data_IF_293942898815
#
_entry.id   IF_293942898815
#
_cell.length_a   1.000
_cell.length_b   1.000
_cell.length_c   1.000
_cell.angle_alpha   90.00
_cell.angle_beta   90.00
_cell.angle_gamma   90.00
#
_symmetry.space_group_name_H-M   'P 1'
#
loop_
_entity.id
_entity.type
_entity.pdbx_description
1 polymer ?
#
# COMPACT_ATOMS: atom_id res chain seq x y z
N UNK A 1 24.59 6.13 -23.01
CA UNK A 1 23.54 6.67 -23.62
C UNK A 1 22.12 5.92 -23.58
N UNK A 2 21.82 6.54 -22.43
CA UNK A 2 20.08 6.67 -21.85
C UNK A 2 19.42 6.83 -23.13
N UNK A 3 19.43 6.70 -24.34
CA UNK A 3 18.27 7.54 -24.93
C UNK A 3 16.55 7.84 -25.05
N UNK A 4 16.95 9.24 -24.35
CA UNK A 4 15.44 9.85 -23.78
C UNK A 4 14.42 8.94 -24.79
N UNK A 5 13.52 7.73 -24.05
CA UNK A 5 12.25 7.44 -24.54
C UNK A 5 11.26 8.67 -24.41
N UNK A 6 10.91 8.98 -25.41
CA UNK A 6 9.74 9.66 -25.41
C UNK A 6 8.76 10.33 -24.46
N UNK A 7 8.91 11.60 -23.97
CA UNK A 7 7.97 11.79 -22.62
C UNK A 7 6.47 11.20 -22.81
N UNK A 8 6.13 11.51 -23.79
CA UNK A 8 4.45 10.65 -23.97
C UNK A 8 4.44 8.90 -23.83
N UNK A 9 5.48 8.33 -24.68
CA UNK A 9 6.01 6.97 -24.34
C UNK A 9 5.86 6.39 -22.84
N UNK A 10 6.31 7.50 -22.03
CA UNK A 10 6.62 6.91 -20.72
C UNK A 10 5.64 7.57 -19.51
N UNK A 11 5.20 8.57 -20.17
CA UNK A 11 3.38 9.00 -19.28
C UNK A 11 2.31 8.02 -19.29
N UNK A 12 2.02 7.37 -20.88
CA UNK A 12 1.37 6.39 -21.38
C UNK A 12 1.65 4.85 -20.93
N UNK A 13 2.65 4.55 -21.00
CA UNK A 13 2.64 3.84 -20.19
C UNK A 13 2.50 3.56 -17.98
N UNK A 14 2.48 5.16 -17.86
CA UNK A 14 2.25 4.99 -16.53
C UNK A 14 1.00 5.24 -16.24
N UNK A 15 0.48 6.12 -16.98
CA UNK A 15 -1.11 5.69 -17.02
C UNK A 15 -1.85 4.33 -17.82
N UNK A 16 -1.23 3.61 -18.08
CA UNK A 16 -1.54 1.97 -18.09
C UNK A 16 -1.46 1.40 -16.68
N UNK A 17 -0.20 1.38 -16.35
CA UNK A 17 -0.06 1.40 -14.82
C UNK A 17 -0.69 1.24 -13.53
N UNK A 18 -1.36 2.62 -13.67
CA UNK A 18 -2.18 3.54 -12.50
C UNK A 18 -3.55 2.82 -12.74
N UNK A 19 -4.17 2.70 -14.07
CA UNK A 19 -5.11 2.09 -14.47
C UNK A 19 -5.22 0.77 -13.87
N UNK A 20 -4.08 -0.29 -14.28
CA UNK A 20 -4.25 -1.27 -13.73
C UNK A 20 -4.23 -1.64 -12.58
N UNK A 21 -3.68 -0.49 -11.70
CA UNK A 21 -3.49 -0.96 -10.31
C UNK A 21 -4.36 -0.72 -9.39
N UNK A 22 -5.77 0.38 -9.97
CA UNK A 22 -7.09 0.92 -9.46
C UNK A 22 -7.63 -0.47 -9.53
N UNK A 23 -7.88 -0.87 -11.31
CA UNK A 23 -8.37 -2.03 -11.21
C UNK A 23 -8.46 -3.26 -10.54
N UNK A 24 -7.29 -4.02 -10.09
CA UNK A 24 -6.88 -4.80 -8.87
C UNK A 24 -7.31 -4.10 -7.47
N UNK A 25 -7.69 -3.06 -6.95
CA UNK A 25 -8.59 -1.96 -6.14
C UNK A 25 -9.62 -2.51 -5.90
N UNK A 26 -10.45 -2.74 -7.82
CA UNK A 26 -12.00 -2.80 -7.98
C UNK A 26 -12.36 -4.43 -7.23
N UNK A 27 -11.46 -5.12 -7.67
CA UNK A 27 -11.87 -6.57 -7.08
C UNK A 27 -11.29 -7.10 -5.39
N UNK A 28 -10.65 -6.00 -4.87
CA UNK A 28 -10.49 -6.01 -3.70
C UNK A 28 -11.99 -5.35 -2.94
N UNK A 29 -12.78 -4.96 -3.35
CA UNK A 29 -13.59 -4.04 -2.55
C UNK A 29 -14.96 -4.13 -3.13
N UNK A 30 -14.96 -5.13 -4.40
CA UNK A 30 -16.34 -5.59 -5.10
C UNK A 30 -17.12 -6.19 -3.98
N UNK A 31 -15.94 -7.42 -3.42
CA UNK A 31 -16.37 -8.39 -2.35
C UNK A 31 -16.83 -7.93 -1.24
N UNK A 32 -16.57 -6.54 -0.45
CA UNK A 32 -16.93 -6.13 0.68
C UNK A 32 -18.23 -5.21 0.60
N UNK A 33 -18.42 -5.08 -0.69
CA UNK A 33 -20.15 -4.22 -1.19
C UNK A 33 -20.46 -5.48 -1.43
N UNK A 34 -20.33 -6.66 -1.94
CA UNK A 34 -21.06 -8.10 -2.33
C UNK A 34 -21.82 -8.82 -0.62
N UNK A 35 -20.66 -8.78 0.46
CA UNK A 35 -21.15 -9.39 1.75
C UNK A 35 -21.45 -8.56 2.32
N UNK A 36 -21.87 -7.11 2.23
CA UNK A 36 -22.89 -6.28 2.91
C UNK A 36 -24.15 -6.06 2.17
N UNK A 37 -24.14 -6.89 0.98
CA UNK A 37 -25.54 -7.25 0.28
C UNK A 37 -26.50 -8.55 1.37
N UNK A 38 -27.90 -8.34 1.36
CA UNK A 38 -28.38 -9.17 2.21
C UNK A 38 -28.56 -10.53 1.14
N UNK A 39 -29.04 -10.29 0.07
CA UNK A 39 -28.57 -11.57 -1.21
C UNK A 39 -27.80 -12.31 -0.73
N UNK A 40 -26.50 -11.53 -0.90
CA UNK A 40 -24.96 -12.16 -1.21
C UNK A 40 -24.96 -13.17 0.12
N UNK A 41 -25.56 -12.29 1.20
CA UNK A 41 -25.06 -12.94 3.17
C UNK A 41 -26.27 -14.70 2.79
N UNK A 42 -27.18 -14.39 2.04
CA UNK A 42 -28.67 -15.05 2.38
C UNK A 42 -27.90 -16.26 1.75
N UNK A 43 -27.57 -16.25 0.24
CA UNK A 43 -27.48 -16.84 -0.76
C UNK A 43 -26.21 -18.40 -0.22
N UNK A 44 -25.15 -18.00 0.55
CA UNK A 44 -24.36 -18.30 0.83
C UNK A 44 -24.37 -18.71 2.57
N UNK A 45 -25.00 -18.47 3.02
CA UNK A 45 -25.40 -18.15 4.46
C UNK A 45 -24.13 -17.63 4.90
N UNK A 46 -23.79 -16.63 4.89
CA UNK A 46 -22.20 -16.61 5.51
C UNK A 46 -22.47 -16.12 6.97
N UNK A 47 -22.35 -16.88 7.89
CA UNK A 47 -21.59 -16.24 9.20
C UNK A 47 -20.52 -14.91 9.06
N UNK A 48 -20.42 -13.95 10.15
CA UNK A 48 -19.00 -12.81 10.21
C UNK A 48 -17.75 -13.20 10.28
N UNK A 49 -17.38 -14.56 10.76
CA UNK A 49 -16.18 -15.27 10.49
C UNK A 49 -15.99 -15.86 8.90
N UNK A 50 -17.14 -16.13 8.61
CA UNK A 50 -17.21 -16.47 7.09
C UNK A 50 -16.85 -15.50 6.18
N UNK A 51 -17.41 -14.01 6.64
CA UNK A 51 -17.07 -12.70 5.61
C UNK A 51 -16.08 -12.48 6.59
N UNK A 52 -15.17 -12.26 7.25
CA UNK A 52 -14.01 -11.95 7.77
C UNK A 52 -12.68 -12.88 7.06
N UNK A 53 -12.99 -14.01 6.93
CA UNK A 53 -12.01 -15.23 6.76
C UNK A 53 -12.20 -15.07 5.04
N UNK A 54 -13.20 -14.79 4.37
CA UNK A 54 -13.44 -14.51 2.87
C UNK A 54 -12.40 -13.52 2.12
N UNK A 55 -12.71 -12.23 2.82
CA UNK A 55 -11.88 -10.85 2.55
C UNK A 55 -10.66 -11.34 2.78
N UNK A 56 -9.74 -12.05 3.89
CA UNK A 56 -8.42 -12.51 4.16
C UNK A 56 -7.83 -13.33 3.24
N UNK A 57 -8.66 -14.03 2.80
CA UNK A 57 -7.88 -15.22 1.88
C UNK A 57 -7.63 -15.12 0.44
N UNK A 58 -7.51 -13.91 0.16
CA UNK A 58 -6.74 -12.92 -0.90
C UNK A 58 -5.08 -12.42 -0.51
N UNK A 59 -5.22 -11.93 0.78
CA UNK A 59 -4.11 -11.58 1.23
C UNK A 59 -3.17 -12.95 2.01
N UNK A 60 -3.27 -13.76 2.29
CA UNK A 60 -2.65 -14.93 2.27
C UNK A 60 -1.60 -15.34 1.26
N UNK A 61 -2.26 -15.33 0.29
CA UNK A 61 -1.45 -15.54 -1.22
C UNK A 61 -0.61 -14.59 -2.06
N UNK A 62 -1.65 -13.17 -1.67
CA UNK A 62 -0.86 -12.05 -2.19
C UNK A 62 0.58 -11.66 -1.34
N UNK A 63 0.65 -11.96 0.23
CA UNK A 63 1.35 -11.74 1.07
C UNK A 63 2.50 -12.86 0.23
N UNK A 64 2.42 -14.27 0.72
CA UNK A 64 3.51 -15.02 0.66
C UNK A 64 4.00 -15.11 -1.00
N UNK A 65 3.42 -14.65 -1.78
CA UNK A 65 4.13 -14.94 -3.27
C UNK A 65 4.60 -13.37 -3.47
N UNK A 66 5.16 -12.31 -2.74
CA UNK A 66 4.98 -10.68 -2.55
C UNK A 66 6.90 -11.09 -3.36
N UNK A 67 7.19 -12.14 -2.77
CA UNK A 67 9.23 -12.30 -2.92
C UNK A 67 8.81 -13.22 -4.21
N UNK A 68 8.44 -14.61 -4.77
CA UNK A 68 8.27 -15.18 -5.93
C UNK A 68 8.01 -14.32 -6.92
N UNK A 69 7.24 -13.34 -6.68
CA UNK A 69 6.37 -12.57 -7.89
C UNK A 69 7.69 -11.52 -8.39
N UNK A 70 8.48 -10.72 -7.42
CA UNK A 70 9.33 -10.08 -7.90
C UNK A 70 10.39 -10.93 -8.31
N UNK A 71 10.69 -12.15 -7.92
CA UNK A 71 11.77 -12.96 -9.23
C UNK A 71 11.13 -13.28 -10.27
N UNK A 72 9.88 -13.82 -10.29
CA UNK A 72 9.77 -13.92 -12.21
C UNK A 72 9.37 -12.67 -12.70
N UNK A 73 9.07 -11.52 -12.37
CA UNK A 73 9.31 -10.09 -13.04
C UNK A 73 10.67 -9.74 -13.24
N UNK A 74 11.67 -10.20 -11.85
CA UNK A 74 12.96 -9.67 -12.33
C UNK A 74 13.94 -10.50 -13.96
N UNK A 75 13.35 -12.07 -13.89
CA UNK A 75 13.60 -13.30 -14.83
C UNK A 75 13.18 -12.43 -15.98
N UNK A 76 11.87 -12.50 -15.88
CA UNK A 76 11.11 -12.60 -17.12
C UNK A 76 10.40 -10.98 -17.65
N UNK A 77 10.85 -10.02 -17.00
CA UNK A 77 10.54 -8.72 -17.78
C UNK A 77 9.49 -8.50 -17.26
N UNK A 78 9.03 -7.07 -17.25
CA UNK A 78 7.17 -6.66 -16.42
C UNK A 78 6.35 -7.31 -17.59
N UNK A 79 6.36 -7.45 -18.84
CA UNK A 79 5.48 -7.34 -19.68
C UNK A 79 4.11 -8.44 -19.66
N UNK A 80 5.14 -9.92 -19.70
CA UNK A 80 4.54 -10.81 -19.52
C UNK A 80 3.90 -11.64 -18.22
N UNK A 81 4.94 -11.31 -17.37
CA UNK A 81 4.30 -11.66 -15.58
C UNK A 81 2.87 -10.60 -15.50
N UNK A 82 2.99 -9.25 -15.59
CA UNK A 82 1.80 -8.58 -15.05
C UNK A 82 0.58 -8.91 -16.27
N UNK A 83 0.80 -9.52 -17.48
CA UNK A 83 -0.14 -9.82 -18.41
C UNK A 83 -0.59 -10.97 -18.11
N UNK A 84 -0.13 -12.27 -17.79
CA UNK A 84 -0.59 -13.12 -17.23
C UNK A 84 -1.03 -13.02 -15.82
N UNK A 85 -0.45 -12.60 -14.91
CA UNK A 85 -1.59 -12.25 -13.67
C UNK A 85 -2.76 -11.54 -13.93
N UNK A 86 -2.31 -10.25 -14.77
CA UNK A 86 -3.90 -9.66 -15.07
C UNK A 86 -4.99 -10.34 -15.35
N UNK A 87 -4.66 -11.42 -16.22
CA UNK A 87 -5.36 -12.33 -17.04
C UNK A 87 -6.23 -13.27 -16.14
N UNK A 88 -5.40 -13.96 -15.27
CA UNK A 88 -5.51 -14.72 -14.41
C UNK A 88 -6.34 -13.90 -13.16
N UNK A 89 -6.42 -12.55 -12.31
CA UNK A 89 -7.03 -12.31 -11.91
C UNK A 89 -8.61 -11.90 -11.87
N UNK A 90 -8.43 -11.35 -13.29
CA UNK A 90 -9.78 -10.94 -13.72
C UNK A 90 -10.50 -12.21 -13.99
N UNK A 91 -9.71 -13.10 -14.82
CA UNK A 91 -11.26 -14.26 -15.00
C UNK A 91 -11.73 -14.87 -13.08
N UNK A 92 -10.68 -15.12 -12.45
CA UNK A 92 -11.40 -15.49 -11.43
C UNK A 92 -11.78 -14.50 -10.72
N UNK A 93 -11.92 -12.74 -10.34
CA UNK A 93 -12.99 -12.13 -10.24
C UNK A 93 -14.18 -12.57 -10.72
N UNK A 94 -14.14 -12.84 -12.42
CA UNK A 94 -15.43 -12.86 -13.22
C UNK A 94 -16.33 -14.02 -12.68
N UNK A 95 -15.41 -14.95 -12.06
CA UNK A 95 -15.77 -16.43 -11.78
C UNK A 95 -16.38 -16.66 -10.55
N UNK A 96 -16.36 -15.54 -9.76
CA UNK A 96 -17.00 -15.42 -8.68
C UNK A 96 -18.57 -15.27 -8.81
N UNK A 97 -18.94 -14.79 -10.15
CA UNK A 97 -20.42 -14.54 -10.26
C UNK A 97 -21.09 -16.29 -10.66
N UNK A 98 -20.15 -17.18 -10.42
CA UNK A 98 -20.61 -18.66 -11.09
C UNK A 98 -20.39 -19.59 -9.98
N UNK A 99 -19.77 -19.12 -8.91
CA UNK A 99 -19.74 -19.61 -7.58
C UNK A 99 -21.14 -19.83 -6.80
N UNK A 100 -21.59 -21.28 -6.51
CA UNK A 100 -22.39 -21.75 -5.58
C UNK A 100 -22.35 -22.27 -4.36
N UNK A 101 -21.02 -22.20 -3.62
CA UNK A 101 -20.22 -22.73 -2.66
C UNK A 101 -19.69 -21.54 -1.68
N UNK A 102 -19.71 -21.70 -1.08
CA UNK A 102 -18.54 -20.71 0.42
C UNK A 102 -17.15 -21.24 -0.28
N UNK A 103 -16.47 -22.44 -0.44
CA UNK A 103 -15.67 -23.60 -0.45
C UNK A 103 -15.12 -22.66 -1.96
N UNK A 104 -16.18 -22.67 -3.09
CA UNK A 104 -15.59 -21.81 -4.82
C UNK A 104 -15.11 -20.23 -4.10
N UNK A 105 -15.83 -19.64 -3.56
CA UNK A 105 -15.67 -18.43 -2.95
C UNK A 105 -14.16 -18.00 -2.44
N UNK A 106 -13.99 -18.99 -1.58
CA UNK A 106 -12.51 -18.98 -0.89
C UNK A 106 -11.39 -19.26 -1.58
N UNK A 107 -11.83 -20.52 -2.67
CA UNK A 107 -10.34 -20.83 -3.80
C UNK A 107 -10.28 -19.93 -4.55
N UNK A 108 -11.74 -19.44 -5.17
CA UNK A 108 -11.24 -17.86 -6.25
C UNK A 108 -10.04 -17.15 -5.53
N UNK A 109 -11.04 -16.57 -4.01
CA UNK A 109 -10.30 -15.59 -3.53
C UNK A 109 -8.75 -16.19 -3.27
N UNK A 110 -8.24 -17.16 -2.99
CA UNK A 110 -6.82 -17.73 -2.56
C UNK A 110 -6.33 -17.40 -4.07
N UNK A 111 -7.17 -18.02 -5.16
CA UNK A 111 -5.46 -17.95 -6.72
C UNK A 111 -5.88 -16.53 -6.95
N UNK A 112 -6.72 -15.76 -6.70
CA UNK A 112 -6.69 -14.20 -6.78
C UNK A 112 -5.88 -13.38 -6.40
N UNK A 113 -5.42 -13.74 -5.21
CA UNK A 113 -4.24 -13.23 -4.72
C UNK A 113 -2.66 -13.69 -5.53
N UNK A 114 -2.43 -14.50 -5.86
CA UNK A 114 -1.92 -15.12 -6.69
C UNK A 114 -1.85 -14.42 -7.80
N UNK A 115 -2.44 -14.03 -8.74
CA UNK A 115 -2.79 -12.77 -9.78
C UNK A 115 -1.79 -11.70 -9.66
N UNK A 116 -2.83 -11.28 -8.50
CA UNK A 116 -2.37 -9.16 -8.12
C UNK A 116 -1.01 -9.47 -7.42
N UNK A 117 -0.34 -10.54 -6.99
CA UNK A 117 1.11 -10.44 -6.77
C UNK A 117 1.96 -10.13 -7.51
N UNK A 118 2.21 -10.14 -8.96
CA UNK A 118 2.53 -9.46 -9.64
C UNK A 118 2.42 -7.70 -10.18
N UNK A 119 1.41 -7.13 -9.50
CA UNK A 119 0.83 -5.78 -9.94
C UNK A 119 2.58 -4.86 -9.55
N UNK A 120 2.70 -4.76 -7.67
CA UNK A 120 3.71 -3.99 -7.11
C UNK A 120 4.87 -3.88 -7.74
N UNK A 121 5.57 -5.14 -7.59
CA UNK A 121 7.09 -5.82 -8.18
C UNK A 121 6.97 -5.10 -9.52
N UNK A 122 6.50 -5.71 -10.50
CA UNK A 122 6.15 -4.95 -12.14
C UNK A 122 6.02 -3.38 -11.88
N UNK A 123 5.55 -2.78 -11.83
CA UNK A 123 5.33 -1.46 -11.82
C UNK A 123 6.38 -0.71 -11.05
N UNK A 124 6.75 -1.48 -10.14
CA UNK A 124 8.06 -0.79 -9.23
C UNK A 124 9.98 -0.62 -9.70
N UNK A 125 9.52 -2.18 -10.95
CA UNK A 125 10.81 -2.61 -11.95
C UNK A 125 10.95 -1.59 -13.22
N UNK A 126 9.72 -1.35 -13.68
CA UNK A 126 9.14 -0.70 -14.79
C UNK A 126 9.89 0.97 -14.85
N UNK A 127 9.40 1.53 -13.41
CA UNK A 127 9.35 2.81 -12.78
C UNK A 127 11.24 2.88 -12.72
N UNK A 128 11.73 1.90 -12.28
CA UNK A 128 12.74 2.32 -12.47
C UNK A 128 14.14 2.26 -13.29
N UNK A 129 13.57 1.14 -14.47
CA UNK A 129 14.76 0.99 -15.33
C UNK A 129 13.69 1.69 -16.74
N UNK A 130 12.73 2.71 -16.63
CA UNK A 130 12.43 3.85 -17.65
C UNK A 130 12.33 5.02 -17.02
N UNK A 131 12.80 5.45 -15.91
CA UNK A 131 11.91 6.50 -15.24
C UNK A 131 13.91 6.89 -14.59
N UNK A 132 13.83 8.69 -14.98
CA UNK A 132 15.68 9.17 -14.70
C UNK A 132 15.22 9.19 -12.78
N UNK A 133 16.47 8.99 -12.51
CA UNK A 133 16.61 9.34 -10.57
C UNK A 133 15.39 10.07 -10.08
N UNK A 134 16.04 11.21 -10.92
CA UNK A 134 15.73 12.33 -9.92
C UNK A 134 14.44 12.87 -10.58
N UNK A 135 13.45 11.66 -11.13
CA UNK A 135 12.00 11.35 -11.65
C UNK A 135 11.57 10.42 -10.61
N UNK A 136 11.97 9.40 -10.48
CA UNK A 136 11.55 8.27 -9.94
C UNK A 136 10.22 8.49 -9.06
N UNK A 137 11.01 9.38 -7.89
CA UNK A 137 9.43 9.31 -6.32
C UNK A 137 8.19 10.44 -6.87
N UNK A 138 8.48 11.18 -8.18
CA UNK A 138 7.55 11.67 -8.86
C UNK A 138 6.13 10.04 -9.43
N UNK A 139 7.26 9.82 -10.48
CA UNK A 139 5.99 8.27 -10.52
C UNK A 139 5.63 7.05 -9.77
N UNK A 140 6.58 7.14 -8.89
CA UNK A 140 6.42 6.17 -7.86
C UNK A 140 5.09 6.62 -6.76
N UNK A 141 4.92 8.28 -6.41
CA UNK A 141 4.04 8.77 -6.18
C UNK A 141 2.77 8.86 -6.42
N UNK A 142 2.42 8.46 -7.87
CA UNK A 142 1.33 8.53 -9.10
C UNK A 142 1.16 7.39 -8.94
N UNK A 143 1.88 5.96 -9.07
CA UNK A 143 1.90 4.87 -8.96
C UNK A 143 0.71 4.38 -7.42
N UNK A 144 1.80 4.87 -6.52
CA UNK A 144 0.92 4.81 -5.08
C UNK A 144 -0.86 5.62 -4.93
N UNK A 145 -0.65 6.61 -5.65
CA UNK A 145 -1.83 7.51 -5.44
C UNK A 145 -2.92 7.04 -6.23
N UNK A 146 -3.05 5.91 -7.51
CA UNK A 146 -3.73 5.15 -8.03
C UNK A 146 -4.11 4.10 -7.67
N UNK A 147 -3.07 3.28 -6.82
CA UNK A 147 -3.63 2.79 -5.20
C UNK A 147 -4.60 3.10 -4.51
N UNK A 148 -4.09 3.95 -3.75
CA UNK A 148 -5.37 4.66 -2.84
C UNK A 148 -6.72 5.09 -3.41
N UNK A 149 -6.68 5.62 -4.93
CA UNK A 149 -7.43 6.60 -5.20
C UNK A 149 -8.87 4.68 -6.04
N UNK A 150 -8.17 3.77 -6.30
CA UNK A 150 -9.03 2.60 -6.04
C UNK A 150 -9.85 2.21 -5.69
N UNK A 151 -9.56 2.22 -4.09
CA UNK A 151 -11.27 1.60 -3.43
C UNK A 151 -12.14 2.43 -3.70
N UNK A 152 -11.88 3.93 -3.69
CA UNK A 152 -12.92 5.04 -3.85
C UNK A 152 -13.67 4.71 -5.47
N UNK A 153 -13.29 4.90 -6.25
CA UNK A 153 -13.41 4.61 -7.39
C UNK A 153 -14.28 3.03 -7.76
N UNK A 154 -13.65 1.81 -6.98
CA UNK A 154 -14.28 0.59 -7.05
C UNK A 154 -15.44 0.47 -6.71
N UNK A 155 -15.78 1.04 -4.94
CA UNK A 155 -16.89 1.14 -4.06
C UNK A 155 -17.75 1.68 -5.24
N UNK A 156 -17.80 2.95 -6.27
CA UNK A 156 -19.00 3.37 -6.66
C UNK A 156 -19.25 2.30 -7.19
N UNK A 157 -18.13 1.76 -8.56
CA UNK A 157 -18.52 1.10 -9.71
C UNK A 157 -19.70 0.25 -8.66
N UNK A 158 -19.01 -0.79 -8.01
CA UNK A 158 -18.99 -2.21 -7.35
C UNK A 158 -20.48 -1.67 -6.51
N UNK A 159 -21.10 -0.64 -5.99
CA UNK A 159 -22.36 -0.18 -5.30
C UNK A 159 -22.96 0.11 -6.47
N UNK A 160 -23.18 0.81 -8.03
CA UNK A 160 -24.02 1.15 -9.04
C UNK A 160 -24.43 -0.32 -9.37
N UNK A 161 -23.21 -1.36 -9.97
CA UNK A 161 -23.71 -2.35 -10.03
C UNK A 161 -24.48 -3.47 -9.62
N UNK A 162 -23.96 -3.62 -8.16
CA UNK A 162 -24.79 -4.40 -7.37
C UNK A 162 -26.13 -4.05 -7.53
N UNK A 163 -26.24 -2.44 -7.52
CA UNK A 163 -27.80 -2.22 -6.78
C UNK A 163 -28.59 -2.05 -8.67
N UNK A 164 -28.03 -2.09 -9.73
CA UNK A 164 -28.66 -2.38 -10.80
C UNK A 164 -28.80 -3.48 -11.55
N UNK A 165 -27.72 -4.22 -11.45
CA UNK A 165 -27.82 -5.67 -12.35
C UNK A 165 -27.62 -6.77 -11.08
N UNK A 166 -27.10 -6.62 -9.94
CA UNK A 166 -27.13 -7.84 -8.80
C UNK A 166 -25.50 -8.16 -8.98
N UNK A 167 -25.35 -8.85 -7.80
CA UNK A 167 -23.92 -8.99 -7.32
C UNK A 167 -23.29 -10.14 -8.67
N UNK A 168 -23.78 -11.04 -8.97
CA UNK A 168 -23.54 -12.00 -10.42
C UNK A 168 -23.04 -11.06 -11.28
N UNK A 169 -24.32 -10.00 -11.73
CA UNK A 169 -23.66 -9.33 -13.22
C UNK A 169 -21.75 -8.31 -12.48
N UNK A 170 -22.28 -7.85 -11.28
CA UNK A 170 -21.59 -6.71 -11.06
C UNK A 170 -20.17 -7.55 -11.21
N UNK A 171 -19.68 -9.13 -10.88
CA UNK A 171 -18.47 -9.44 -10.61
C UNK A 171 -18.08 -9.89 -12.39
N UNK A 172 -19.09 -10.40 -13.23
CA UNK A 172 -18.69 -10.47 -14.19
C UNK A 172 -18.45 -9.02 -15.03
N UNK A 173 -19.21 -7.97 -14.94
CA UNK A 173 -18.36 -6.55 -15.72
C UNK A 173 -17.09 -6.51 -14.57
N UNK A 174 -17.06 -6.46 -14.11
CA UNK A 174 -15.42 -5.89 -13.38
C UNK A 174 -14.39 -6.99 -13.89
N UNK A 175 -14.63 -7.92 -13.13
CA UNK A 175 -13.89 -9.64 -14.04
C UNK A 175 -13.78 -9.03 -15.23
N UNK A 176 -14.05 -9.45 -16.29
CA UNK A 176 -14.44 -9.87 -17.40
C UNK A 176 -14.28 -8.60 -18.27
N UNK A 177 -14.77 -7.46 -17.96
CA UNK A 177 -14.90 -5.91 -18.39
C UNK A 177 -13.20 -5.23 -17.97
N UNK A 178 -12.47 -5.95 -17.08
CA UNK A 178 -11.41 -5.61 -16.83
C UNK A 178 -10.43 -5.99 -18.07
N UNK A 179 -10.52 -7.08 -18.47
CA UNK A 179 -9.71 -7.64 -20.13
C UNK A 179 -9.44 -6.59 -20.94
N UNK A 180 -10.44 -5.90 -20.70
CA UNK A 180 -10.05 -4.79 -21.93
C UNK A 180 -8.64 -3.53 -21.85
N UNK A 181 -8.11 -3.70 -20.90
CA UNK A 181 -7.45 -2.72 -20.47
C UNK A 181 -5.85 -3.81 -21.16
N UNK A 182 -6.28 -4.91 -21.17
CA UNK A 182 -4.79 -6.15 -21.62
C UNK A 182 -4.65 -5.64 -23.39
N UNK A 183 -5.64 -5.01 -24.04
CA UNK A 183 -5.61 -4.23 -25.21
C UNK A 183 -4.61 -3.36 -25.24
N UNK A 184 -4.98 -2.30 -25.08
CA UNK A 184 -3.51 -1.21 -24.90
C UNK A 184 -1.93 -1.86 -24.11
N UNK A 185 -2.04 -2.40 -23.21
CA UNK A 185 -0.80 -3.02 -22.33
C UNK A 185 -0.04 -3.85 -23.77
N UNK A 186 -0.48 -4.37 -24.26
CA UNK A 186 -0.32 -5.75 -24.82
C UNK A 186 0.37 -5.07 -26.34
N UNK A 187 -0.21 -4.06 -26.70
CA UNK A 187 0.08 -2.98 -28.12
C UNK A 187 1.12 -2.48 -27.52
N UNK A 188 1.04 -1.72 -26.51
CA UNK A 188 1.75 -0.30 -26.39
C UNK A 188 3.12 -0.47 -25.62
N UNK A 189 3.33 -1.68 -24.61
CA UNK A 189 4.74 -2.15 -23.86
C UNK A 189 5.73 -2.83 -24.18
N UNK A 190 6.45 -2.15 -24.35
CA UNK A 190 7.74 -2.89 -24.72
C UNK A 190 8.41 -3.97 -23.95
N UNK A 191 8.41 -5.41 -24.55
CA UNK A 191 9.42 -6.53 -24.13
C UNK A 191 10.93 -6.33 -24.10
N UNK A 192 11.60 -4.84 -23.62
CA UNK A 192 13.40 -4.89 -23.90
C UNK A 192 13.78 -4.62 -22.21
N UNK A 193 12.79 -4.96 -21.29
CA UNK A 193 13.67 -4.84 -19.74
C UNK A 193 15.47 -5.26 -19.16
N UNK A 194 15.24 -6.67 -20.33
CA UNK A 194 16.20 -7.57 -20.04
C UNK A 194 17.76 -6.20 -20.82
N UNK A 195 17.23 -6.30 -21.84
CA UNK A 195 18.40 -5.23 -22.52
C UNK A 195 18.80 -3.86 -21.93
N UNK A 196 17.85 -2.63 -21.15
CA UNK A 196 17.65 -1.69 -20.27
C UNK A 196 18.33 -2.16 -19.04
N UNK A 197 18.32 -3.49 -18.61
CA UNK A 197 18.86 -3.58 -16.98
C UNK A 197 20.89 -3.91 -17.52
N UNK A 198 21.07 -4.84 -18.58
CA UNK A 198 22.01 -5.61 -18.70
C UNK A 198 23.24 -4.02 -18.96
N UNK A 199 22.71 -3.27 -19.81
CA UNK A 199 23.00 -2.11 -20.24
C UNK A 199 23.22 -0.89 -18.90
N UNK A 200 22.30 -1.20 -17.62
CA UNK A 200 22.20 -0.08 -16.25
C UNK A 200 23.44 -1.18 -15.36
N UNK A 201 23.20 -2.42 -15.42
CA UNK A 201 24.85 -3.18 -14.96
C UNK A 201 25.66 -2.79 -15.42
N UNK A 202 25.91 -2.72 -16.00
CA UNK A 202 27.56 -2.46 -16.99
C UNK A 202 27.83 -0.89 -16.87
N UNK A 203 27.27 -0.14 -16.49
CA UNK A 203 27.45 0.96 -15.97
C UNK A 203 27.33 1.08 -14.44
N UNK A 204 27.23 0.23 -14.08
CA UNK A 204 27.11 0.47 -12.16
C UNK A 204 28.37 -0.37 -11.19
N UNK A 205 29.54 1.07 -11.44
CA UNK A 205 30.39 0.49 -10.24
C UNK A 205 29.92 1.66 -9.10
N UNK A 206 30.64 0.14 -8.73
CA UNK A 206 31.22 1.00 -6.91
C UNK A 206 30.10 0.52 -5.93
N UNK A 207 31.18 -0.10 -4.80
CA UNK A 207 30.35 -1.42 -3.78
C UNK A 207 29.90 -0.16 -2.57
N UNK A 208 28.97 0.36 -2.30
CA UNK A 208 28.84 0.63 -1.08
C UNK A 208 28.98 0.32 0.11
N UNK A 209 29.52 0.90 1.02
CA UNK A 209 29.67 0.01 2.51
C UNK A 209 28.42 -0.54 3.02
N UNK A 210 28.19 -1.53 3.30
CA UNK A 210 26.80 -1.95 3.72
C UNK A 210 26.71 -2.29 5.20
N UNK A 211 25.59 -1.54 5.63
CA UNK A 211 25.44 -1.90 7.54
C UNK A 211 24.90 -3.36 7.56
N UNK A 212 25.10 -4.52 7.85
CA UNK A 212 24.92 -5.92 8.22
C UNK A 212 23.26 -5.77 8.16
N UNK A 213 22.39 -6.70 7.52
CA UNK A 213 21.57 -6.33 7.16
C UNK A 213 20.13 -7.04 8.40
N UNK A 214 21.11 -8.13 9.63
CA UNK A 214 20.42 -8.52 10.93
C UNK A 214 20.52 -7.23 11.32
N UNK A 215 21.75 -6.43 12.01
CA UNK A 215 21.59 -5.17 12.16
C UNK A 215 20.82 -3.85 12.17
N UNK A 216 20.28 -3.76 10.89
CA UNK A 216 19.38 -2.94 10.76
C UNK A 216 17.75 -3.30 11.25
N UNK A 217 17.75 -4.49 10.74
CA UNK A 217 16.18 -5.33 11.40
C UNK A 217 15.76 -5.07 12.51
N UNK A 218 17.02 -5.50 13.66
CA UNK A 218 17.02 -5.60 14.59
C UNK A 218 17.25 -4.00 15.22
N UNK A 219 17.12 -3.07 14.85
CA UNK A 219 17.17 -1.48 14.93
C UNK A 219 16.02 -1.52 15.53
N UNK A 220 15.79 -0.30 16.81
CA UNK A 220 14.53 -0.16 17.29
C UNK A 220 13.85 0.97 16.43
N UNK A 221 14.21 1.62 15.38
CA UNK A 221 13.67 2.38 14.31
C UNK A 221 13.12 1.45 13.64
N UNK A 222 13.63 0.37 13.29
CA UNK A 222 12.60 -0.83 11.90
C UNK A 222 12.08 -0.85 12.24
N UNK A 223 11.57 -1.61 13.52
CA UNK A 223 10.96 -2.42 14.90
C UNK A 223 9.58 -1.26 14.35
N UNK A 224 10.00 -0.01 14.82
CA UNK A 224 9.18 0.58 14.80
C UNK A 224 8.35 1.18 13.47
N UNK A 225 8.88 1.59 12.62
CA UNK A 225 7.94 1.74 11.24
C UNK A 225 7.17 0.39 11.01
N UNK A 226 7.98 -0.82 10.85
CA UNK A 226 7.57 -1.61 10.80
C UNK A 226 5.63 -2.26 11.73
N UNK A 227 6.20 -1.95 12.99
CA UNK A 227 5.04 -1.69 13.83
C UNK A 227 3.72 -0.65 13.62
N UNK A 228 4.22 0.43 13.07
CA UNK A 228 3.46 1.36 12.73
C UNK A 228 3.05 1.28 11.24
N UNK A 229 3.46 0.35 10.20
CA UNK A 229 2.81 0.29 9.59
C UNK A 229 2.13 -0.62 9.36
N UNK A 230 2.27 -1.84 10.56
CA UNK A 230 1.34 -2.94 10.53
C UNK A 230 -0.08 -1.87 10.81
N UNK A 231 -0.06 -1.02 12.12
CA UNK A 231 -1.39 -0.66 12.46
C UNK A 231 -1.75 0.52 11.54
N UNK A 232 -1.14 1.01 10.82
CA UNK A 232 -1.89 1.77 9.63
C UNK A 232 -2.90 0.85 8.65
N UNK A 233 -1.99 -0.04 8.29
CA UNK A 233 -2.90 -1.15 7.24
C UNK A 233 -3.41 -1.59 7.80
N UNK A 234 -3.72 -2.02 9.21
CA UNK A 234 -4.78 -2.71 9.78
C UNK A 234 -6.02 -1.49 9.87
N UNK A 235 -5.81 -0.30 9.93
CA UNK A 235 -6.72 0.44 10.23
C UNK A 235 -7.17 0.42 8.35
N UNK A 236 -6.50 0.55 7.67
CA UNK A 236 -7.27 0.45 6.70
C UNK A 236 -7.66 -0.42 6.06
N UNK A 237 -7.46 -1.47 6.54
CA UNK A 237 -8.04 -3.38 5.69
C UNK A 237 -9.20 -3.66 6.65
N UNK A 238 -9.52 -3.21 7.49
CA UNK A 238 -10.29 -2.91 8.49
C UNK A 238 -11.98 -2.03 7.35
N UNK A 239 -11.16 -0.73 7.28
CA UNK A 239 -12.33 0.02 6.73
C UNK A 239 -12.76 -0.28 5.20
N UNK A 240 -11.91 -1.37 4.40
CA UNK A 240 -11.53 -1.56 2.71
C UNK A 240 -12.76 -2.60 2.92
N UNK A 241 -12.77 -3.88 3.81
CA UNK A 241 -13.59 -4.71 4.14
C UNK A 241 -14.78 -4.79 5.12
N UNK A 242 -14.92 -4.30 5.71
CA UNK A 242 -16.03 -3.98 6.59
C UNK A 242 -16.55 -2.50 6.91
N UNK A 243 -16.12 -1.60 6.34
CA UNK A 243 -16.76 -0.15 6.36
C UNK A 243 -18.71 -0.31 5.76
N UNK A 244 -18.28 -0.67 4.44
CA UNK A 244 -19.79 -0.93 4.21
C UNK A 244 -20.62 -1.71 5.05
N UNK A 245 -19.98 -2.86 5.03
CA UNK A 245 -20.96 -3.74 6.15
C UNK A 245 -21.81 -2.96 7.59
N UNK A 246 -20.82 -1.83 8.24
CA UNK A 246 -20.55 -1.23 9.34
C UNK A 246 -21.57 -0.27 9.17
N UNK A 247 -21.59 0.43 7.92
CA UNK A 247 -22.64 1.31 7.35
C UNK A 247 -24.14 0.88 7.17
N UNK A 248 -24.05 -0.30 6.60
CA UNK A 248 -25.48 -1.31 6.03
C UNK A 248 -26.58 -1.70 7.84
N UNK A 249 -25.02 -2.06 8.58
CA UNK A 249 -26.10 -2.92 9.16
C UNK A 249 -25.96 -2.07 10.63
N UNK A 250 -24.83 -1.20 11.04
CA UNK A 250 -24.40 -0.84 11.88
C UNK A 250 -25.46 0.43 12.19
N UNK A 251 -25.67 0.81 11.04
CA UNK A 251 -26.10 2.58 11.00
C UNK A 251 -27.06 2.30 9.95
N UNK A 252 -27.81 1.23 9.53
CA UNK A 252 -29.12 1.55 8.74
C UNK A 252 -29.53 1.76 7.02
N UNK A 253 -27.73 2.38 7.16
CA UNK A 253 -27.78 3.04 5.29
C UNK A 253 -28.55 1.84 4.53
N UNK A 254 -29.08 2.71 3.65
CA UNK A 254 -29.04 2.15 2.27
C UNK A 254 -28.11 1.39 1.30
N UNK A 255 -28.24 0.82 0.50
CA UNK A 255 -27.24 0.17 -0.20
C UNK A 255 -26.64 2.16 -1.44
N UNK A 256 -26.73 3.39 -1.71
CA UNK A 256 -26.58 4.03 -2.35
C UNK A 256 -26.16 5.03 -1.14
N UNK A 257 -26.22 5.11 0.51
CA UNK A 257 -25.97 5.92 0.80
C UNK A 257 -24.68 5.29 1.33
N UNK A 258 -24.30 4.19 2.01
CA UNK A 258 -23.85 3.46 1.94
C UNK A 258 -22.08 3.70 0.91
N UNK A 259 -22.75 3.53 -0.42
CA UNK A 259 -21.36 3.33 -1.34
C UNK A 259 -20.89 5.19 -1.60
N UNK A 260 -21.83 5.87 -1.41
CA UNK A 260 -21.40 7.26 -1.10
C UNK A 260 -20.42 7.42 -0.12
N UNK A 261 -20.76 7.20 1.18
CA UNK A 261 -20.17 7.21 2.29
C UNK A 261 -18.42 6.76 2.34
N UNK A 262 -18.90 5.54 2.06
CA UNK A 262 -17.78 4.71 1.74
C UNK A 262 -16.61 5.32 0.62
N UNK A 263 -17.24 5.53 -0.83
CA UNK A 263 -16.66 6.80 -1.53
C UNK A 263 -15.45 7.51 -0.77
N UNK A 264 -16.72 8.35 -0.05
CA UNK A 264 -16.22 10.03 0.60
C UNK A 264 -15.05 9.56 1.38
N UNK A 265 -14.97 8.47 2.12
CA UNK A 265 -13.79 7.88 3.25
C UNK A 265 -12.74 7.84 2.50
N UNK A 266 -12.65 6.88 1.43
CA UNK A 266 -11.51 6.95 0.74
C UNK A 266 -10.67 8.19 0.01
N UNK A 267 -11.95 8.15 -0.89
CA UNK A 267 -11.85 10.10 -1.55
C UNK A 267 -11.24 10.53 -0.71
N UNK A 268 -11.34 11.01 0.57
CA UNK A 268 -11.02 12.30 1.48
C UNK A 268 -9.43 11.13 1.86
N UNK A 269 -9.66 10.06 1.81
CA UNK A 269 -7.97 9.63 2.37
C UNK A 269 -7.07 10.35 1.20
N UNK A 270 -7.40 10.04 -0.15
CA UNK A 270 -6.82 10.40 -1.38
C UNK A 270 -6.30 11.77 -1.51
N UNK A 271 -6.87 12.49 -1.13
CA UNK A 271 -7.25 14.10 -1.56
C UNK A 271 -6.09 14.21 0.18
N UNK A 272 -6.65 13.69 1.54
CA UNK A 272 -5.63 14.44 2.13
C UNK A 272 -4.04 14.20 2.10
N UNK A 273 -3.90 12.92 1.98
CA UNK A 273 -2.88 12.02 1.53
C UNK A 273 -1.63 13.13 0.50
N UNK A 274 -2.39 14.14 -0.26
CA UNK A 274 -1.59 14.54 -1.87
C UNK A 274 -1.09 15.60 -0.81
N UNK A 275 -2.05 16.32 -0.45
CA UNK A 275 -1.98 17.47 0.41
C UNK A 275 -0.83 17.68 1.81
N UNK A 276 -1.27 16.39 2.88
CA UNK A 276 -0.17 15.99 3.56
C UNK A 276 1.35 16.02 3.31
N UNK A 277 1.32 15.37 1.87
CA UNK A 277 2.64 15.31 1.38
C UNK A 277 3.32 16.81 1.18
N UNK A 278 2.51 17.13 0.30
CA UNK A 278 2.71 18.55 -0.28
C UNK A 278 3.14 19.96 0.67
N UNK A 279 2.50 19.67 1.76
CA UNK A 279 2.63 20.31 3.02
C UNK A 279 3.79 20.17 4.16
N UNK A 280 4.24 18.93 3.57
CA UNK A 280 5.49 18.17 5.10
C UNK A 280 6.36 18.41 4.15
N UNK A 281 6.85 18.33 2.70
CA UNK A 281 7.58 19.09 2.10
C UNK A 281 7.70 20.74 1.85
N UNK A 282 6.58 21.33 2.08
CA UNK A 282 7.05 22.77 1.54
C UNK A 282 7.37 23.32 3.17
N UNK A 283 7.08 22.46 4.63
CA UNK A 283 7.76 22.68 5.93
C UNK A 283 9.45 22.64 5.89
N UNK A 284 9.30 21.21 4.91
CA UNK A 284 10.88 20.82 5.37
C UNK A 284 11.94 21.67 4.35
N UNK A 285 11.44 22.16 3.36
CA UNK A 285 11.75 23.72 2.22
C UNK A 285 12.02 25.07 2.68
N UNK A 286 11.70 25.08 3.78
CA UNK A 286 11.74 26.20 4.86
C UNK A 286 12.54 25.93 6.12
N UNK A 287 13.19 25.07 5.89
CA UNK A 287 14.62 24.41 6.81
C UNK A 287 14.19 23.73 7.68
N UNK A 288 12.63 23.10 8.51
CA UNK A 288 11.83 22.60 9.00
C UNK A 288 13.04 21.01 9.01
N UNK A 289 13.35 20.58 10.55
CA UNK A 289 13.68 19.20 10.49
C UNK A 289 12.94 18.09 9.63
N UNK A 290 13.45 17.38 8.56
CA UNK A 290 12.34 16.61 8.03
C UNK A 290 11.52 15.66 8.38
N UNK A 291 12.70 14.39 9.59
CA UNK A 291 12.17 13.59 10.44
C UNK A 291 11.15 14.07 11.48
N UNK A 292 11.86 15.29 11.61
CA UNK A 292 10.28 15.87 13.21
C UNK A 292 8.95 15.80 12.21
N UNK A 293 9.31 16.96 11.39
CA UNK A 293 7.56 17.15 10.51
C UNK A 293 7.09 15.90 9.83
N UNK A 294 7.62 15.19 9.31
CA UNK A 294 7.20 13.68 8.69
C UNK A 294 6.95 12.56 9.98
N UNK A 295 7.75 12.89 11.35
CA UNK A 295 6.63 11.81 12.40
C UNK A 295 5.63 12.71 12.62
N UNK A 296 5.37 13.87 13.13
CA UNK A 296 4.16 14.87 13.27
C UNK A 296 2.98 14.63 12.77
N UNK A 297 3.18 14.34 11.30
CA UNK A 297 2.19 13.94 9.91
C UNK A 297 1.44 12.29 10.89
N UNK A 298 2.78 12.23 10.95
CA UNK A 298 2.63 10.52 10.98
C UNK A 298 1.31 10.04 12.43
N UNK A 299 1.88 10.79 13.51
CA UNK A 299 0.91 10.95 14.40
C UNK A 299 -0.22 11.45 14.64
N UNK A 300 -0.33 12.66 13.74
CA UNK A 300 -1.59 13.41 13.62
C UNK A 300 -1.96 12.51 12.84
N UNK A 301 -1.93 11.99 11.78
CA UNK A 301 -2.47 10.80 11.20
C UNK A 301 -3.56 9.98 12.10
N UNK A 302 -2.50 8.97 12.48
CA UNK A 302 -2.87 8.42 14.01
C UNK A 302 -4.34 8.99 15.07
N UNK A 303 -3.89 9.98 15.50
CA UNK A 303 -4.64 10.72 16.42
C UNK A 303 -6.15 11.10 15.76
N UNK A 304 -6.26 11.48 14.41
CA UNK A 304 -7.17 11.51 13.53
C UNK A 304 -7.80 10.64 13.14
N UNK A 305 -7.35 9.60 13.22
CA UNK A 305 -8.12 7.60 12.74
C UNK A 305 -8.56 7.25 13.52
N UNK A 306 -7.78 7.73 15.25
CA UNK A 306 -8.84 7.03 16.38
C UNK A 306 -9.74 7.85 16.65
N UNK A 307 -10.36 8.94 16.37
CA UNK A 307 -11.65 9.31 16.26
C UNK A 307 -13.35 8.78 15.78
N UNK A 308 -12.70 7.20 14.95
CA UNK A 308 -13.72 6.52 14.54
C UNK A 308 -14.12 6.19 15.57
N UNK A 309 -13.79 5.83 16.87
CA UNK A 309 -14.64 5.56 18.35
C UNK A 309 -15.55 6.39 18.62
N UNK A 310 -15.32 7.70 18.32
CA UNK A 310 -15.98 8.73 18.69
C UNK A 310 -17.23 8.25 18.13
N UNK A 311 -17.68 8.19 16.38
CA UNK A 311 -18.40 7.93 15.75
C UNK A 311 -19.21 5.87 16.29
N UNK A 312 -18.48 5.47 16.84
CA UNK A 312 -18.77 4.08 16.94
C UNK A 312 -19.65 3.74 18.56
N UNK A 313 -19.35 4.99 19.00
CA UNK A 313 -20.32 5.44 19.84
C UNK A 313 -21.36 6.58 20.27
N UNK A 314 -21.00 7.22 19.04
CA UNK A 314 -22.52 7.95 18.92
C UNK A 314 -23.62 8.08 18.54
N UNK A 315 -24.81 8.29 19.25
CA UNK A 315 -26.26 8.02 19.14
C UNK A 315 -26.89 8.40 17.79
N UNK A 316 -26.23 9.79 17.15
CA UNK A 316 -26.77 10.29 16.49
C UNK A 316 -26.12 9.82 14.83
N UNK A 317 -26.65 9.43 13.85
CA UNK A 317 -26.33 8.57 12.80
C UNK A 317 -25.37 9.62 12.02
N UNK A 318 -25.89 10.80 11.83
CA UNK A 318 -25.14 12.27 11.20
C UNK A 318 -23.29 11.93 11.52
N UNK A 319 -23.63 12.10 13.40
CA UNK A 319 -22.45 12.16 14.00
C UNK A 319 -21.36 11.01 13.55
N UNK A 320 -22.32 9.68 13.82
CA UNK A 320 -21.02 8.43 13.20
C UNK A 320 -20.65 8.64 11.86
N UNK A 321 -21.55 9.04 11.27
CA UNK A 321 -20.91 9.03 9.90
C UNK A 321 -19.97 9.84 9.77
N UNK A 322 -20.07 11.21 9.85
CA UNK A 322 -19.33 12.13 9.99
C UNK A 322 -17.88 11.76 10.83
N UNK A 323 -17.10 11.00 11.67
CA UNK A 323 -16.21 10.66 12.10
C UNK A 323 -15.48 9.36 11.40
N UNK A 324 -16.91 8.67 10.94
CA UNK A 324 -16.19 7.37 10.25
C UNK A 324 -15.17 7.54 8.61
N UNK A 325 -16.04 9.17 8.50
CA UNK A 325 -15.62 9.93 7.03
C UNK A 325 -13.93 10.61 7.72
N UNK A 326 -14.68 11.21 8.54
CA UNK A 326 -13.23 12.00 8.69
C UNK A 326 -11.85 11.30 9.29
N UNK A 327 -12.32 10.03 10.22
CA UNK A 327 -10.97 9.57 10.67
C UNK A 327 -10.23 8.98 9.62
N UNK A 328 -10.82 7.99 8.51
CA UNK A 328 -10.51 7.35 6.96
C UNK A 328 -9.69 8.56 6.34
N UNK A 329 -10.35 9.73 6.17
CA UNK A 329 -9.88 11.01 5.56
C UNK A 329 -8.55 11.00 6.09
N UNK A 330 -8.59 11.76 7.62
CA UNK A 330 -7.88 11.94 8.67
C UNK A 330 -6.47 11.05 8.37
N UNK A 331 -6.51 9.54 8.14
CA UNK A 331 -5.16 8.52 8.11
C UNK A 331 -4.20 9.19 6.96
N UNK A 332 -4.85 9.60 6.17
CA UNK A 332 -4.47 10.19 5.06
C UNK A 332 -3.26 11.18 5.03
N UNK A 333 -3.07 12.04 6.63
CA UNK A 333 -2.01 12.84 6.72
C UNK A 333 -0.53 12.15 6.93
N UNK A 334 -0.59 11.00 7.08
CA UNK A 334 0.49 10.03 7.40
C UNK A 334 0.80 9.15 6.17
N UNK A 335 -0.22 9.10 5.21
CA UNK A 335 0.13 7.72 4.20
C UNK A 335 1.43 8.14 3.07
N UNK A 336 1.55 9.27 2.64
CA UNK A 336 2.99 9.66 2.55
C UNK A 336 3.74 9.82 2.92
N UNK A 337 3.82 10.45 4.34
CA UNK A 337 4.69 10.45 5.41
C UNK A 337 5.41 9.72 6.03
N UNK A 338 4.73 8.28 5.83
CA UNK A 338 5.75 7.23 7.20
C UNK A 338 6.32 6.59 5.88
N UNK A 339 6.22 6.17 4.54
CA UNK A 339 7.20 5.37 3.97
C UNK A 339 8.18 7.15 3.04
N UNK A 340 8.04 7.95 3.53
CA UNK A 340 9.11 9.13 2.89
C UNK A 340 10.08 9.22 4.56
N UNK A 341 9.56 9.03 5.51
CA UNK A 341 10.27 9.26 6.92
C UNK A 341 11.12 7.86 7.51
N UNK A 342 10.80 6.51 6.69
CA UNK A 342 11.54 5.33 6.10
C UNK A 342 12.59 5.74 5.72
N UNK A 343 12.67 6.30 4.54
CA UNK A 343 13.64 6.82 3.63
C UNK A 343 14.64 7.92 3.90
N UNK A 344 14.22 8.55 4.83
CA UNK A 344 14.56 9.72 5.19
C UNK A 344 15.98 9.25 6.59
N UNK A 345 15.05 8.76 6.97
CA UNK A 345 15.96 7.59 8.53
C UNK A 345 17.20 7.36 7.81
N UNK A 346 16.93 6.45 7.18
CA UNK A 346 17.90 4.88 6.13
C UNK A 346 18.17 5.65 4.93
N UNK A 347 19.14 6.72 4.72
CA UNK A 347 19.65 6.45 3.72
C UNK A 347 20.77 5.83 2.98
N UNK A 348 21.00 5.47 1.78
CA UNK A 348 22.11 4.41 1.01
C UNK A 348 21.64 3.00 0.89
N UNK A 349 22.84 2.12 0.32
CA UNK A 349 22.37 0.58 0.59
C UNK A 349 21.75 -0.16 1.00
N UNK A 350 20.85 -0.95 0.91
CA UNK A 350 20.07 -1.93 2.01
C UNK A 350 18.60 -1.21 2.04
N UNK A 351 18.10 0.18 1.44
CA UNK A 351 16.76 0.74 1.59
C UNK A 351 15.97 0.03 1.00
N UNK A 352 16.20 -1.12 -0.04
CA UNK A 352 15.10 -2.12 -1.08
C UNK A 352 14.87 -2.64 -0.12
N UNK A 353 15.78 -3.55 0.72
CA UNK A 353 15.54 -4.79 1.26
C UNK A 353 14.46 -4.36 2.77
N UNK A 354 14.82 -3.36 2.81
CA UNK A 354 13.67 -2.33 4.20
C UNK A 354 12.49 -1.82 3.86
N UNK A 355 12.15 -1.73 2.67
CA UNK A 355 11.12 -1.54 1.49
C UNK A 355 10.10 -2.47 1.93
N UNK A 356 10.94 -4.01 1.48
CA UNK A 356 9.99 -4.65 1.15
C UNK A 356 10.19 -5.77 2.08
N UNK A 357 10.68 -5.35 3.12
CA UNK A 357 10.30 -5.83 4.73
C UNK A 357 9.31 -5.12 5.15
N UNK A 358 8.88 -3.81 4.79
CA UNK A 358 7.97 -3.06 5.75
C UNK A 358 6.82 -3.32 4.77
N UNK A 359 6.63 -3.61 3.70
CA UNK A 359 6.07 -3.69 2.62
C UNK A 359 5.28 -5.31 2.81
N UNK A 360 6.08 -6.09 3.03
CA UNK A 360 5.98 -7.38 3.53
C UNK A 360 4.82 -7.22 4.78
N UNK A 361 5.55 -6.84 5.90
CA UNK A 361 4.53 -6.30 7.18
C UNK A 361 3.00 -5.40 6.68
N UNK A 362 3.14 -4.65 6.05
CA UNK A 362 1.32 -4.38 5.88
C UNK A 362 0.91 -4.93 4.82
N UNK A 363 0.95 -6.00 4.54
CA UNK A 363 -0.03 -7.09 4.03
C UNK A 363 -0.51 -7.99 4.89
N UNK A 364 0.76 -8.12 5.96
CA UNK A 364 -0.14 -9.10 7.44
C UNK A 364 -1.51 -8.53 7.61
N UNK A 365 -1.27 -7.63 8.06
CA UNK A 365 -2.89 -6.78 8.65
C UNK A 365 -4.24 -6.73 7.44
N UNK A 366 -3.68 -7.27 5.73
CA UNK A 366 -5.12 -7.41 5.29
C UNK A 366 -5.60 -8.98 5.64
N UNK A 367 -4.80 -9.94 6.28
CA UNK A 367 -5.22 -10.84 7.05
C UNK A 367 -5.65 -11.13 8.38
N UNK A 368 -4.68 -10.50 9.36
CA UNK A 368 -5.57 -9.97 10.60
C UNK A 368 -6.93 -9.25 10.86
N UNK A 369 -6.24 -8.21 10.11
CA UNK A 369 -7.93 -6.80 10.38
C UNK A 369 -9.51 -7.59 9.90
N UNK A 370 -9.77 -8.58 8.50
CA UNK A 370 -10.62 -8.79 8.93
C UNK A 370 -10.97 -9.69 9.12
N UNK A 371 -10.36 -11.04 9.26
CA UNK A 371 -10.44 -12.11 10.61
C UNK A 371 -11.11 -12.04 11.94
N UNK A 372 -9.94 -10.98 12.60
CA UNK A 372 -10.03 -10.10 13.77
C UNK A 372 -11.79 -10.17 13.95
N UNK A 373 -11.91 -8.80 13.32
CA UNK A 373 -13.09 -8.55 13.23
C UNK A 373 -14.26 -9.25 13.37
N UNK A 374 -14.23 -9.97 12.06
CA UNK A 374 -15.31 -10.78 11.75
C UNK A 374 -15.48 -11.98 13.44
N UNK A 375 -14.61 -12.31 13.75
CA UNK A 375 -14.32 -12.94 15.23
C UNK A 375 -14.95 -12.10 16.27
N UNK A 376 -14.57 -11.25 16.30
CA UNK A 376 -15.03 -10.34 17.37
C UNK A 376 -15.87 -9.68 17.33
N UNK A 377 -16.93 -9.53 15.85
CA UNK A 377 -18.35 -8.97 16.00
C UNK A 377 -19.29 -10.13 15.93
N UNK A 378 -18.86 -11.38 15.59
CA UNK A 378 -19.41 -12.67 15.51
C UNK A 378 -20.07 -13.09 17.59
N UNK A 379 -18.68 -12.84 17.99
CA UNK A 379 -18.33 -13.16 19.56
C UNK A 379 -19.26 -11.99 20.19
N UNK A 380 -19.72 -10.91 20.22
CA UNK A 380 -19.46 -9.75 20.56
C UNK A 380 -21.16 -9.16 20.33
N UNK A 381 -21.45 -9.52 19.38
CA UNK A 381 -23.27 -9.19 18.47
C UNK A 381 -22.85 -7.94 17.94
N UNK A 382 -21.61 -7.33 17.59
CA UNK A 382 -21.38 -5.74 17.26
C UNK A 382 -20.58 -5.79 16.38
N UNK A 383 -20.38 -4.13 16.82
CA UNK A 383 -19.16 -3.52 15.81
C UNK A 383 -18.00 -2.59 17.02
N UNK A 384 -18.62 -2.67 18.14
CA UNK A 384 -17.94 -1.90 19.11
C UNK A 384 -16.87 -2.53 19.23
N UNK A 385 -16.65 -3.66 19.86
CA UNK A 385 -15.31 -4.97 20.03
C UNK A 385 -14.22 -4.55 18.80
N UNK A 386 -14.82 -4.98 17.55
CA UNK A 386 -13.96 -4.53 16.63
C UNK A 386 -12.98 -3.27 16.37
N UNK A 387 -14.26 -2.17 16.99
CA UNK A 387 -13.41 -0.64 16.94
C UNK A 387 -12.29 -0.16 17.93
N UNK A 388 -12.64 -0.98 19.06
CA UNK A 388 -12.07 -0.77 20.18
C UNK A 388 -10.55 -1.55 20.25
N UNK A 389 -10.63 -2.82 19.24
CA UNK A 389 -9.48 -3.43 18.73
C UNK A 389 -8.97 -2.54 17.51
N UNK A 390 -9.30 -1.32 16.82
CA UNK A 390 -8.65 -0.69 15.66
C UNK A 390 -7.74 0.49 17.39
N UNK A 391 -8.32 0.76 17.99
CA UNK A 391 -8.12 2.12 18.78
C UNK A 391 -6.73 1.55 19.40
N UNK A 392 -6.74 0.19 19.93
CA UNK A 392 -5.70 -0.76 20.68
C UNK A 392 -4.12 -0.40 19.72
N UNK A 393 -4.62 -0.55 18.19
CA UNK A 393 -3.47 -0.52 17.28
C UNK A 393 -3.56 0.45 16.69
N UNK A 394 -4.19 1.44 16.66
CA UNK A 394 -3.62 2.86 16.64
C UNK A 394 -2.82 3.53 17.86
N UNK A 395 -3.27 3.16 18.90
CA UNK A 395 -2.34 3.47 20.16
C UNK A 395 -0.90 3.09 20.12
N UNK A 396 -0.98 1.44 19.66
CA UNK A 396 0.29 1.01 19.69
C UNK A 396 1.06 1.43 18.56
N UNK A 397 0.72 2.29 17.65
CA UNK A 397 0.91 2.78 16.36
C UNK A 397 1.99 4.13 16.52
N UNK A 398 0.84 5.20 17.45
CA UNK A 398 1.75 5.84 18.15
C UNK A 398 2.76 5.99 18.86
N UNK A 399 2.49 5.37 19.97
CA UNK A 399 3.46 4.55 21.05
C UNK A 399 4.60 4.10 20.18
N UNK A 400 4.75 3.39 19.09
CA UNK A 400 5.68 3.27 18.25
C UNK A 400 6.71 4.14 17.47
N UNK A 401 5.59 5.19 16.82
CA UNK A 401 6.37 6.11 16.31
C UNK A 401 7.17 7.30 17.66
N UNK A 402 6.57 7.38 19.00
CA UNK A 402 7.13 8.25 19.79
C UNK A 402 8.05 7.57 19.83
N UNK A 403 8.36 6.40 20.23
CA UNK A 403 9.56 5.50 21.26
C UNK A 403 9.94 4.92 20.69
N UNK A 404 9.94 4.44 19.41
CA UNK A 404 10.87 3.50 18.73
C UNK A 404 11.20 4.57 17.43
N UNK A 405 10.72 4.89 16.43
CA UNK A 405 11.33 5.88 15.66
C UNK A 405 11.78 7.53 15.89
N UNK A 406 13.14 7.23 16.38
CA UNK A 406 14.01 7.97 16.92
C UNK A 406 15.49 8.20 16.01
N UNK A 407 15.88 9.69 15.71
CA UNK A 407 17.45 9.69 14.79
C UNK A 407 18.28 8.67 15.78
N UNK A 408 18.07 8.95 16.85
CA UNK A 408 19.31 8.31 17.69
C UNK A 408 19.79 6.87 17.99
N UNK A 409 18.50 6.17 17.40
CA UNK A 409 18.73 4.85 17.04
C UNK A 409 18.62 4.06 15.73
N UNK A 410 18.65 5.49 14.53
CA UNK A 410 19.34 4.78 13.08
C UNK A 410 20.63 4.41 13.60
N UNK A 411 20.84 3.15 12.58
CA UNK A 411 22.63 2.17 12.92
C UNK A 411 23.00 2.79 12.29
N UNK A 412 24.75 3.21 12.82
CA UNK A 412 25.41 4.02 11.97
C UNK A 412 26.70 2.68 11.15
N UNK A 413 26.86 2.42 10.46
CA UNK A 413 27.95 2.02 9.39
C UNK A 413 29.29 1.97 10.56
N UNK A 414 29.64 1.29 10.62
CA UNK A 414 31.36 0.74 10.76
C UNK A 414 31.89 1.46 10.32
N UNK A 415 32.69 2.40 11.41
CA UNK A 415 33.84 2.89 10.72
C UNK A 415 34.90 2.38 10.58
N UNK A 416 34.82 2.42 9.03
CA UNK A 416 35.57 1.58 8.33
C UNK A 416 37.32 1.05 9.05
N UNK A 417 38.18 0.65 8.62
CA UNK A 417 39.54 0.88 9.64
C UNK A 417 40.40 1.96 9.58
N UNK A 418 39.92 2.72 8.50
CA UNK A 418 40.91 3.74 8.28
C UNK A 418 40.13 5.08 8.64
N UNK A 419 39.85 5.54 9.24
CA UNK A 419 39.20 6.65 9.99
C UNK A 419 40.01 6.83 11.47
N UNK A 420 41.00 5.95 11.67
CA UNK A 420 41.81 6.51 12.62
C UNK A 420 43.20 6.40 12.10
N UNK A 421 43.86 6.42 11.09
CA UNK A 421 45.25 6.50 10.72
C UNK A 421 45.25 8.11 10.33
N UNK A 422 46.04 8.81 10.72
CA UNK A 422 46.97 9.70 9.96
C UNK A 422 46.22 11.19 9.89
N UNK A 423 45.92 11.89 10.94
CA UNK A 423 46.42 13.26 11.87
C UNK A 423 47.46 13.27 12.67
N UNK A 424 47.92 12.48 12.47
CA UNK A 424 49.77 12.85 12.78
C UNK A 424 50.83 12.84 11.70
N UNK A 425 51.38 14.50 12.01
CA UNK A 425 52.83 14.81 11.03
C UNK A 425 53.10 14.55 9.61
N UNK A 426 52.64 15.69 8.78
CA UNK A 426 53.05 16.01 7.88
C UNK A 426 54.24 16.92 8.05
N UNK A 427 55.55 16.34 7.97
CA UNK A 427 56.94 16.99 8.68
C UNK A 427 57.13 18.24 7.82
N UNK A 428 57.07 19.80 8.08
CA UNK A 428 57.49 20.40 7.68
C UNK A 428 58.48 20.68 6.90
N UNK A 429 59.08 20.28 5.94
CA UNK A 429 60.39 20.07 5.18
C UNK A 429 60.37 21.04 4.00
N UNK A 430 60.52 22.29 3.98
CA UNK A 430 60.33 23.10 2.54
C UNK A 430 60.97 24.35 3.30
N UNK A 431 62.30 24.23 3.75
CA UNK A 431 63.03 25.14 3.38
C UNK A 431 64.76 25.24 2.67
N UNK A 432 64.23 25.16 1.00
CA UNK A 432 65.88 25.11 0.41
C UNK A 432 65.82 26.44 -0.44
N UNK A 433 66.96 27.08 0.51
CA UNK A 433 67.79 28.16 -0.22
C UNK A 433 67.76 28.41 -2.22
N UNK A 434 67.33 29.64 -2.45
CA UNK A 434 67.66 29.69 -3.86
C UNK A 434 69.30 30.83 -3.60
N UNK A 435 70.48 29.90 -4.25
CA UNK A 435 71.28 31.36 -4.44
C UNK A 435 71.93 30.74 -5.53
N UNK A 436 72.66 31.78 -6.29
CA UNK A 436 73.29 31.74 -7.76
C UNK A 436 72.03 31.78 -8.92
#
# INVERSE_FOLDING_TARGET
>A
MQQSRNSAYRWGIMALLCVGYMIAYFDRVNLSVAVASDEFKQYFQLSDIDRGNLNSAFFWTYAALQIPAGWIVDRYGVKWPFAIGFVLWSVLSGMTAWASTLWQLFAIRFALGIGESMITPAGMRWIRLNVAENQRGLFIGIYMAAAKAGPAVGLIIAGFLLREAGWRSMFLIIGFGALIWLIPWLIFLRDDDREIEKAAVANAGGAATQVPFLQLVMSPVIIGTIVGTFCYQYFVYYNMTWLPSYFKEARGLNLDKMTVFSFASFAGMAIVATLAGFAADKLIDRGYNAVKVRKSFVIAGFLTASTQLIGAYAESQNVALFFAVFSLSGLGLMTANYWALTQTLLPGAGIGRLVGLQNCAANIPGIVAPMLTGWLKQSTGGYTAPMLAICVFLVMGIAAYVFLVREEYVPKAPAGPDSRANWKEIPNNGKSEATA
#
